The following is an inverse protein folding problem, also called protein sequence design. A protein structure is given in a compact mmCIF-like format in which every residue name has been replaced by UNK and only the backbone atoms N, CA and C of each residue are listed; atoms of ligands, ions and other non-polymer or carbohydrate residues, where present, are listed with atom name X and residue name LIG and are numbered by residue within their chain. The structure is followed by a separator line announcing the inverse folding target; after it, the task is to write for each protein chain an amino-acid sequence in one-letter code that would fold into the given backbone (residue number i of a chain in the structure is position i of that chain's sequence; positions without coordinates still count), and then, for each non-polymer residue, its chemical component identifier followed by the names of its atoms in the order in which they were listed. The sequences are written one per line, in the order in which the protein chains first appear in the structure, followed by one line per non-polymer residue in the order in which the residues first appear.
data_IF_804426112163
#
_entry.id   IF_804426112163
#
_cell.length_a   1.000
_cell.length_b   1.000
_cell.length_c   1.000
_cell.angle_alpha   90.00
_cell.angle_beta   90.00
_cell.angle_gamma   90.00
#
_symmetry.space_group_name_H-M   'P 1'
#
loop_
_entity.id
_entity.type
_entity.pdbx_description
1 polymer ?
#
# COMPACT_ATOMS: atom_id res chain seq x y z
N UNK A 1 21.12 0.30 -5.75
CA UNK A 1 20.17 1.32 -4.84
C UNK A 1 19.14 0.49 -4.19
N UNK A 2 19.41 1.02 -2.52
CA UNK A 2 18.39 0.16 -1.54
C UNK A 2 17.31 1.22 -1.36
N UNK A 3 16.07 0.29 -1.43
CA UNK A 3 14.54 1.51 -0.83
C UNK A 3 14.63 0.55 0.38
N UNK A 4 14.39 1.27 0.99
CA UNK A 4 14.00 0.87 2.56
C UNK A 4 12.52 1.74 2.92
N UNK A 5 11.18 0.56 3.15
CA UNK A 5 9.88 1.45 3.51
C UNK A 5 9.36 0.64 4.84
N UNK A 6 8.23 1.79 5.03
CA UNK A 6 7.72 1.04 6.53
C UNK A 6 6.02 1.16 5.71
N UNK A 7 5.59 0.09 5.60
CA UNK A 7 3.94 -0.71 5.39
C UNK A 7 3.14 0.56 5.70
N UNK A 8 2.92 1.26 6.94
CA UNK A 8 2.21 1.89 7.74
C UNK A 8 2.42 4.02 7.20
N UNK A 9 3.66 4.24 5.94
CA UNK A 9 4.22 5.33 6.53
C UNK A 9 3.25 6.24 5.24
N UNK A 10 2.04 6.43 5.04
CA UNK A 10 1.78 7.11 3.93
C UNK A 10 2.06 8.03 3.31
N UNK A 11 3.14 8.84 3.72
CA UNK A 11 3.64 9.86 2.79
C UNK A 11 4.94 9.60 1.61
N UNK A 12 5.65 8.08 2.54
CA UNK A 12 6.51 7.74 1.74
C UNK A 12 6.75 6.58 1.32
N UNK A 13 5.80 5.21 2.05
CA UNK A 13 5.43 4.07 1.19
C UNK A 13 5.20 3.89 -0.17
N UNK A 14 4.37 4.62 -0.68
CA UNK A 14 4.41 4.56 -2.34
C UNK A 14 5.33 5.28 -3.31
N UNK A 15 6.33 5.98 -2.20
CA UNK A 15 7.51 6.35 -3.55
C UNK A 15 8.35 6.07 -3.06
N UNK A 16 8.32 4.54 -2.29
CA UNK A 16 9.70 3.66 -2.14
C UNK A 16 9.43 2.71 -3.02
N UNK A 17 8.30 1.99 -3.71
CA UNK A 17 7.86 1.42 -4.13
C UNK A 17 8.17 1.74 -5.63
N UNK A 18 7.21 3.22 -6.10
CA UNK A 18 7.44 3.61 -7.23
C UNK A 18 9.17 3.54 -7.65
N UNK A 19 9.95 4.37 -6.58
CA UNK A 19 11.32 4.85 -6.87
C UNK A 19 11.76 3.51 -7.34
N UNK A 20 11.48 1.62 -6.74
CA UNK A 20 12.07 0.63 -6.43
C UNK A 20 11.83 0.47 -8.54
N UNK A 21 10.90 0.11 -8.77
CA UNK A 21 9.80 -0.42 -10.29
C UNK A 21 10.90 0.96 -11.16
N UNK A 22 10.78 2.30 -11.06
CA UNK A 22 11.22 3.05 -12.24
C UNK A 22 12.83 3.32 -11.82
N UNK A 23 13.69 3.12 -10.75
CA UNK A 23 14.75 3.32 -11.02
C UNK A 23 15.55 2.35 -12.20
N UNK A 24 16.46 2.92 -13.08
CA UNK A 24 17.14 2.15 -14.08
C UNK A 24 18.58 1.59 -13.78
N UNK A 25 18.83 1.47 -12.24
CA UNK A 25 19.69 0.47 -12.02
C UNK A 25 19.35 -0.68 -11.79
N UNK A 26 20.40 -1.93 -12.24
CA UNK A 26 20.41 -3.48 -12.39
C UNK A 26 20.18 -3.85 -11.18
N UNK A 27 21.43 -3.09 -9.99
CA UNK A 27 21.77 -3.65 -9.18
C UNK A 27 20.31 -2.55 -8.02
N UNK A 28 19.24 -3.08 -7.50
CA UNK A 28 18.36 -2.53 -6.54
C UNK A 28 17.78 -3.55 -5.98
N UNK A 29 17.52 -3.14 -4.44
CA UNK A 29 17.03 -4.06 -3.30
C UNK A 29 15.61 -3.04 -2.85
N UNK A 30 14.51 -3.89 -2.22
CA UNK A 30 13.57 -3.35 -1.79
C UNK A 30 13.67 -3.99 -0.22
N UNK A 31 13.74 -3.40 0.63
CA UNK A 31 13.11 -3.72 1.63
C UNK A 31 12.17 -3.29 2.47
N UNK A 32 10.78 -4.28 3.05
CA UNK A 32 9.86 -3.01 4.12
C UNK A 32 9.32 -4.13 5.04
N UNK A 33 9.69 -2.55 5.94
CA UNK A 33 9.51 -3.63 7.32
C UNK A 33 7.87 -3.02 7.83
N UNK A 34 7.87 -3.53 9.27
CA UNK A 34 6.49 -3.60 10.23
C UNK A 34 6.50 -2.12 11.05
N UNK A 35 7.87 -2.01 11.55
CA UNK A 35 8.13 -1.69 12.96
C UNK A 35 7.79 0.02 12.05
N UNK A 36 8.04 1.32 13.19
CA UNK A 36 7.50 2.32 13.07
C UNK A 36 8.65 3.04 12.19
N UNK A 37 8.15 3.93 11.27
CA UNK A 37 9.22 4.26 10.04
C UNK A 37 10.84 4.66 10.34
N UNK A 38 10.68 5.43 11.52
CA UNK A 38 12.18 6.03 12.45
C UNK A 38 12.67 4.64 13.30
N UNK A 39 12.16 4.47 13.91
CA UNK A 39 12.08 2.95 15.20
C UNK A 39 13.40 2.07 13.91
N UNK A 40 13.14 1.89 12.82
CA UNK A 40 13.92 0.32 12.51
C UNK A 40 14.57 0.95 11.81
N UNK A 41 15.25 2.31 11.60
CA UNK A 41 16.45 3.16 10.51
C UNK A 41 17.55 2.71 12.21
N UNK A 42 17.55 2.74 13.58
CA UNK A 42 18.15 2.41 14.69
C UNK A 42 17.77 0.97 15.41
N UNK A 43 17.38 0.32 15.04
CA UNK A 43 17.92 -1.01 15.28
C UNK A 43 18.59 -1.90 15.01
N UNK A 44 19.52 -2.79 15.71
CA UNK A 44 20.02 -3.91 15.37
C UNK A 44 20.23 -4.11 13.65
N UNK A 45 18.94 -4.62 13.39
CA UNK A 45 18.72 -5.12 11.98
C UNK A 45 18.86 -3.71 11.15
N UNK A 46 18.32 -2.76 11.05
CA UNK A 46 18.52 -1.64 10.36
C UNK A 46 20.00 -1.13 10.57
N UNK A 47 20.05 -1.00 11.11
CA UNK A 47 22.17 -0.78 11.64
C UNK A 47 22.88 -1.82 10.90
N UNK A 48 22.27 -2.94 10.92
CA UNK A 48 23.07 -4.08 10.17
C UNK A 48 22.44 -4.30 8.76
N UNK A 49 21.72 -3.60 8.39
CA UNK A 49 21.51 -3.79 7.08
C UNK A 49 22.25 -2.45 5.80
N UNK A 50 22.20 -1.08 6.69
CA UNK A 50 22.86 -0.30 5.99
C UNK A 50 24.38 -0.60 6.27
N UNK A 51 24.85 -1.38 7.71
CA UNK A 51 26.67 -1.36 7.12
C UNK A 51 26.87 -2.45 6.48
N UNK A 52 25.70 -3.71 5.92
CA UNK A 52 26.28 -3.96 5.15
C UNK A 52 26.19 -3.62 3.36
N UNK A 53 25.27 -2.93 3.75
CA UNK A 53 25.08 -2.16 2.17
C UNK A 53 26.13 -1.02 1.99
N UNK A 54 26.64 -0.56 2.87
CA UNK A 54 27.33 0.72 2.41
C UNK A 54 29.22 0.03 2.64
N UNK A 55 28.86 -0.89 3.61
CA UNK A 55 30.54 -1.99 3.65
C UNK A 55 30.65 -2.34 2.38
N UNK A 56 29.56 -2.95 1.51
CA UNK A 56 29.88 -3.59 0.15
C UNK A 56 30.13 -2.48 -0.51
N UNK A 57 29.08 -1.17 -1.34
CA UNK A 57 29.71 -0.33 -2.21
C UNK A 57 30.39 0.46 -2.42
N UNK A 58 30.73 1.12 -0.98
CA UNK A 58 31.86 2.22 -0.57
C UNK A 58 32.72 1.53 -0.15
N UNK A 59 33.23 0.51 0.81
CA UNK A 59 34.67 0.21 1.37
C UNK A 59 35.03 -0.94 0.10
N UNK A 60 34.51 -1.75 -0.57
CA UNK A 60 34.99 -3.29 -0.99
C UNK A 60 34.59 -4.10 0.02
N UNK A 61 34.00 -4.20 1.38
CA UNK A 61 34.10 -4.92 2.13
C UNK A 61 33.30 -6.04 1.73
N UNK A 62 33.65 -7.38 2.24
CA UNK A 62 32.87 -8.47 2.14
C UNK A 62 31.92 -8.94 3.02
N UNK A 63 30.99 -8.38 3.01
CA UNK A 63 30.02 -8.19 3.74
C UNK A 63 28.67 -9.39 3.53
N UNK A 64 29.01 -10.37 2.63
CA UNK A 64 28.10 -11.34 2.08
C UNK A 64 26.72 -10.24 1.75
N UNK A 65 26.99 -9.22 1.01
CA UNK A 65 25.26 -8.50 0.51
C UNK A 65 25.21 -9.19 -1.53
N UNK A 66 26.29 -9.87 -1.71
CA UNK A 66 26.09 -11.03 -3.13
C UNK A 66 24.51 -11.59 -3.06
N UNK A 67 24.48 -12.14 -1.20
CA UNK A 67 23.64 -13.21 -1.17
C UNK A 67 21.86 -12.16 -0.06
N UNK A 68 22.16 -11.03 0.02
CA UNK A 68 21.00 -10.05 -0.39
C UNK A 68 20.06 -10.20 -1.54
N UNK A 69 18.63 -11.06 -0.92
CA UNK A 69 17.54 -11.15 -1.61
C UNK A 69 17.25 -9.61 -2.35
N UNK A 70 16.75 -9.73 -3.21
CA UNK A 70 16.14 -8.56 -4.40
C UNK A 70 15.18 -7.74 -3.61
N UNK A 71 13.98 -8.44 -2.68
CA UNK A 71 13.09 -7.76 -1.97
C UNK A 71 13.01 -8.85 -0.71
N UNK A 72 12.79 -7.97 0.34
CA UNK A 72 12.50 -8.37 1.89
C UNK A 72 11.62 -8.01 2.23
N UNK A 73 10.57 -8.76 2.87
CA UNK A 73 9.30 -8.16 3.43
C UNK A 73 8.84 -8.79 4.83
N UNK A 74 8.54 -7.59 5.59
CA UNK A 74 7.54 -8.22 6.50
C UNK A 74 6.16 -7.98 6.61
N UNK A 75 6.04 -9.50 6.40
CA UNK A 75 4.02 -9.51 6.44
C UNK A 75 3.37 -9.64 7.49
N UNK A 76 2.19 -9.09 8.39
CA UNK A 76 1.66 -8.70 8.87
C UNK A 76 0.53 -9.86 8.97
N UNK A 77 0.78 -10.00 10.26
CA UNK A 77 -0.69 -11.41 10.22
C UNK A 77 -1.44 -10.76 11.20
N UNK A 78 -2.66 -10.81 11.23
CA UNK A 78 -4.05 -10.45 12.24
C UNK A 78 -3.22 -10.66 13.44
N UNK A 79 -2.84 -11.26 13.98
CA UNK A 79 -2.30 -11.06 15.67
C UNK A 79 -1.57 -9.82 15.38
N UNK A 80 -0.50 -9.21 14.89
CA UNK A 80 -0.07 -8.16 15.21
C UNK A 80 1.52 -8.57 14.58
N UNK A 81 1.75 -9.92 14.77
CA UNK A 81 3.18 -10.48 14.14
C UNK A 81 3.61 -10.34 12.93
N UNK A 82 4.93 -10.80 12.81
CA UNK A 82 5.75 -10.93 11.28
C UNK A 82 5.96 -11.61 11.33
N UNK A 83 5.88 -12.23 9.61
CA UNK A 83 6.43 -12.83 8.77
C UNK A 83 8.08 -12.31 7.81
N UNK A 84 8.82 -12.32 8.46
CA UNK A 84 10.06 -12.26 7.63
C UNK A 84 10.25 -12.83 5.88
N UNK A 85 9.99 -11.77 4.99
CA UNK A 85 9.53 -13.07 3.77
C UNK A 85 11.12 -12.73 2.38
N UNK A 86 11.63 -13.33 1.71
CA UNK A 86 12.65 -13.09 1.38
C UNK A 86 11.72 -13.52 -0.98
N UNK A 87 12.14 -12.43 -1.29
CA UNK A 87 11.25 -12.33 -2.25
C UNK A 87 12.14 -12.04 -3.57
N UNK A 88 11.67 -12.52 -4.67
CA UNK A 88 12.75 -12.09 -6.16
C UNK A 88 12.49 -11.06 -7.15
N UNK A 89 11.23 -10.84 -6.56
CA UNK A 89 10.73 -9.41 -7.58
C UNK A 89 9.25 -8.55 -6.64
N UNK A 90 9.03 -7.49 -7.48
CA UNK A 90 8.06 -6.52 -6.69
C UNK A 90 7.52 -5.98 -8.69
N UNK A 91 5.61 -6.03 -8.60
CA UNK A 91 5.34 -7.01 -7.60
C UNK A 91 5.21 -8.46 -7.54
N UNK A 92 4.89 -9.23 -6.55
CA UNK A 92 4.87 -10.32 -6.84
C UNK A 92 4.46 -11.71 -8.01
N UNK A 93 5.58 -12.04 -8.79
CA UNK A 93 4.32 -13.40 -10.18
C UNK A 93 3.23 -13.70 -9.62
N UNK A 94 3.70 -13.97 -8.48
CA UNK A 94 2.13 -14.99 -7.82
C UNK A 94 0.44 -13.86 -7.78
N UNK A 95 1.31 -12.81 -7.42
CA UNK A 95 -0.40 -12.26 -6.83
C UNK A 95 -1.54 -12.36 -8.09
N UNK A 96 -2.59 -12.73 -7.60
CA UNK A 96 -3.68 -12.77 -8.64
C UNK A 96 -4.86 -11.31 -7.94
N UNK A 97 -4.82 -10.57 -9.04
CA UNK A 97 -5.07 -9.38 -8.56
C UNK A 97 -7.03 -9.53 -8.90
N UNK A 98 -7.47 -9.41 -7.47
CA UNK A 98 -8.92 -9.93 -7.47
C UNK A 98 -9.07 -8.45 -7.34
N UNK A 99 -10.60 -8.33 -8.27
CA UNK A 99 -11.55 -7.00 -7.71
C UNK A 99 -12.84 -7.32 -6.76
N UNK A 100 -12.79 -6.56 -5.94
CA UNK A 100 -14.26 -6.57 -5.51
C UNK A 100 -14.73 -5.34 -5.54
N UNK A 101 -15.93 -5.38 -5.36
CA UNK A 101 -17.27 -4.95 -5.77
C UNK A 101 -17.91 -3.97 -4.77
N UNK A 102 -18.35 -2.87 -4.42
CA UNK A 102 -18.58 -2.04 -3.95
C UNK A 102 -19.85 -1.73 -4.23
N UNK A 103 -20.84 -2.54 -3.09
CA UNK A 103 -22.68 -2.32 -3.37
C UNK A 103 -23.05 -1.50 -2.32
N UNK A 104 -23.60 -0.26 -2.70
CA UNK A 104 -24.05 0.84 -1.79
C UNK A 104 -25.40 0.58 -1.56
N UNK A 105 -26.38 -0.75 -1.90
CA UNK A 105 -27.54 -0.80 -1.44
C UNK A 105 -27.37 -1.56 -0.26
N UNK A 106 -26.08 -2.23 -0.29
CA UNK A 106 -26.16 -3.48 0.99
C UNK A 106 -24.97 -3.03 2.17
N UNK A 107 -24.11 -2.15 1.55
CA UNK A 107 -22.61 -1.85 1.91
C UNK A 107 -21.87 -3.18 2.00
N UNK A 108 -22.15 -4.10 1.55
CA UNK A 108 -21.26 -4.96 1.13
C UNK A 108 -20.24 -4.48 0.14
N UNK A 109 -18.75 -5.18 0.11
CA UNK A 109 -17.74 -6.05 -0.39
C UNK A 109 -17.57 -7.51 -1.19
N UNK A 110 -17.88 -7.61 -2.07
CA UNK A 110 -17.96 -8.70 -2.93
C UNK A 110 -17.47 -8.92 -4.07
N UNK A 111 -16.62 -9.93 -4.43
CA UNK A 111 -16.04 -10.41 -5.85
C UNK A 111 -17.15 -10.67 -7.03
N UNK A 112 -18.38 -11.09 -6.55
CA UNK A 112 -19.55 -10.61 -7.49
C UNK A 112 -20.33 -9.01 -7.76
N UNK A 113 -20.22 -8.40 -9.00
CA UNK A 113 -20.86 -7.05 -8.93
C UNK A 113 -22.35 -7.28 -8.33
N UNK A 114 -22.93 -6.03 -7.86
CA UNK A 114 -24.32 -5.95 -7.65
C UNK A 114 -24.87 -5.83 -8.78
N UNK A 115 -26.22 -6.38 -8.81
CA UNK A 115 -27.18 -6.97 -10.11
C UNK A 115 -27.51 -5.37 -10.23
N UNK A 116 -27.80 -4.33 -9.58
CA UNK A 116 -27.97 -2.87 -9.98
C UNK A 116 -27.61 -1.94 -9.31
N UNK A 117 -27.16 -0.89 -9.41
CA UNK A 117 -26.71 0.28 -9.55
C UNK A 117 -27.40 1.12 -8.01
N UNK A 118 -26.68 0.94 -7.17
CA UNK A 118 -27.09 1.94 -6.23
C UNK A 118 -25.80 2.98 -5.25
N UNK A 119 -26.55 4.08 -4.83
CA UNK A 119 -26.12 5.33 -4.83
C UNK A 119 -26.25 5.38 -2.98
N UNK A 120 -25.03 5.48 -2.52
CA UNK A 120 -25.13 6.03 -1.24
C UNK A 120 -24.56 7.31 -0.99
N UNK A 121 -25.59 8.32 0.29
CA UNK A 121 -24.81 9.57 0.28
C UNK A 121 -24.42 9.77 1.61
N UNK A 122 -23.23 10.68 1.83
CA UNK A 122 -22.54 10.73 2.90
C UNK A 122 -22.23 12.44 3.09
N UNK A 123 -22.53 13.13 4.02
CA UNK A 123 -21.84 14.34 4.37
C UNK A 123 -20.41 14.45 4.39
N UNK A 124 -19.76 15.46 4.01
CA UNK A 124 -18.13 15.79 3.82
C UNK A 124 -17.94 16.03 5.32
N UNK A 125 -16.59 15.25 5.11
CA UNK A 125 -16.32 15.54 7.05
C UNK A 125 -17.32 14.35 8.20
N UNK A 126 -17.86 13.76 7.78
CA UNK A 126 -18.62 12.64 7.89
C UNK A 126 -18.51 11.16 7.89
N UNK A 127 -18.78 10.26 8.98
CA UNK A 127 -18.29 9.15 8.74
C UNK A 127 -17.95 8.33 7.63
N UNK A 128 -18.41 9.22 6.50
CA UNK A 128 -18.65 8.52 5.01
C UNK A 128 -19.40 7.36 4.70
N UNK A 129 -18.77 6.21 3.83
CA UNK A 129 -19.81 4.67 3.82
C UNK A 129 -18.19 4.20 3.82
N UNK A 130 -18.99 3.04 4.54
CA UNK A 130 -18.11 1.53 4.95
C UNK A 130 -18.96 0.53 3.98
N UNK A 131 -18.13 -0.51 3.13
CA UNK A 131 -18.35 -1.69 2.36
C UNK A 131 -17.40 -2.78 3.22
N UNK A 132 -18.25 -3.69 3.91
CA UNK A 132 -17.60 -5.17 4.19
C UNK A 132 -17.69 -6.23 3.89
N UNK A 133 -16.21 -7.31 3.58
CA UNK A 133 -17.04 -8.51 3.00
C UNK A 133 -18.06 -8.95 4.63
N UNK A 134 -18.57 -10.25 3.55
CA UNK A 134 -18.63 -11.35 4.75
C UNK A 134 -16.98 -11.56 5.96
N UNK A 135 -17.70 -12.34 6.62
CA UNK A 135 -16.57 -12.90 7.45
C UNK A 135 -15.63 -14.31 6.30
N UNK A 136 -14.14 -14.02 5.86
CA UNK A 136 -13.64 -14.76 5.04
C UNK A 136 -13.92 -16.42 5.35
N UNK A 137 -14.10 -17.37 4.62
CA UNK A 137 -14.11 -18.74 4.79
C UNK A 137 -12.37 -18.92 4.66
N UNK A 138 -11.60 -18.12 4.21
CA UNK A 138 -10.06 -19.12 4.04
C UNK A 138 -9.48 -17.45 4.12
N UNK A 139 -7.76 -18.04 4.64
CA UNK A 139 -7.11 -17.03 4.66
C UNK A 139 -7.13 -16.12 3.32
N UNK A 140 -6.14 -15.01 3.59
CA UNK A 140 -6.64 -13.96 2.28
C UNK A 140 -5.38 -13.39 2.83
N UNK A 141 -4.11 -13.27 2.05
CA UNK A 141 -3.00 -12.20 1.95
C UNK A 141 -3.33 -11.22 1.35
N UNK A 142 -3.27 -9.87 1.32
CA UNK A 142 -3.27 -8.78 0.98
C UNK A 142 -1.60 -8.18 0.88
N UNK A 143 -1.09 -8.47 -0.18
CA UNK A 143 0.27 -8.04 -0.50
C UNK A 143 0.76 -7.59 -1.98
N UNK A 144 0.65 -5.91 -2.52
CA UNK A 144 0.97 -5.55 -2.81
C UNK A 144 0.25 -3.93 -3.11
N UNK A 145 -0.09 -3.41 -4.63
CA UNK A 145 -0.69 -2.09 -4.41
C UNK A 145 -2.16 -2.42 -4.17
N UNK A 146 -2.97 -1.46 -4.08
CA UNK A 146 -4.09 -1.43 -3.91
C UNK A 146 -5.23 -0.04 -4.44
N UNK A 147 -5.93 -0.29 -5.63
CA UNK A 147 -6.70 1.01 -6.18
C UNK A 147 -8.32 0.50 -6.28
N UNK A 148 -9.02 1.79 -5.89
CA UNK A 148 -10.09 2.12 -5.54
C UNK A 148 -10.76 2.63 -7.01
N UNK A 149 -11.92 1.86 -7.60
CA UNK A 149 -12.38 3.29 -9.04
C UNK A 149 -13.93 3.01 -8.07
N UNK A 150 -14.32 4.66 -8.22
CA UNK A 150 -15.54 5.09 -7.85
C UNK A 150 -16.44 5.64 -8.35
N UNK A 151 -17.63 5.79 -8.90
CA UNK A 151 -18.18 6.98 -9.38
C UNK A 151 -18.93 8.08 -8.61
N UNK A 152 -18.02 8.89 -8.61
CA UNK A 152 -18.86 10.49 -7.34
C UNK A 152 -19.21 11.33 -8.32
N UNK A 153 -20.90 11.47 -7.73
CA UNK A 153 -21.14 13.01 -7.35
C UNK A 153 -20.20 14.24 -6.40
N UNK A 154 -20.86 14.96 -6.30
CA UNK A 154 -20.74 16.11 -5.03
C UNK A 154 -21.82 17.63 -5.74
N UNK A 155 -22.29 17.76 -4.55
CA UNK A 155 -22.59 19.42 -4.31
C UNK A 155 -21.90 20.90 -3.97
N UNK A 156 -20.39 20.05 -4.15
CA UNK A 156 -19.58 21.47 -4.65
C UNK A 156 -18.58 20.98 -6.32
N UNK A 157 -18.37 22.17 -6.50
CA UNK A 157 -17.17 22.13 -7.35
C UNK A 157 -15.81 21.01 -7.90
N UNK A 158 -16.21 20.83 -6.63
CA UNK A 158 -14.47 19.76 -6.50
C UNK A 158 -14.81 18.79 -5.14
N UNK A 159 -14.69 17.88 -4.91
CA UNK A 159 -14.31 16.92 -3.91
C UNK A 159 -13.10 16.38 -3.75
N UNK A 160 -12.37 16.58 -2.61
CA UNK A 160 -11.12 15.26 -1.98
C UNK A 160 -12.02 14.09 -1.26
N UNK A 161 -11.54 13.46 -2.32
CA UNK A 161 -11.91 11.33 -1.72
C UNK A 161 -10.91 11.24 -0.74
N UNK A 162 -10.54 10.43 0.63
CA UNK A 162 -10.31 9.49 1.15
C UNK A 162 -10.67 8.40 1.22
N UNK A 163 -9.97 7.44 0.88
CA UNK A 163 -10.34 5.92 0.70
C UNK A 163 -9.19 5.06 1.29
N UNK A 164 -9.84 4.26 2.75
CA UNK A 164 -8.85 3.55 3.68
C UNK A 164 -9.32 2.17 3.30
N UNK A 165 -7.92 1.20 3.29
CA UNK A 165 -8.44 -0.35 3.35
C UNK A 165 -8.29 -0.60 5.16
N UNK A 166 -9.24 -1.66 5.66
CA UNK A 166 -8.83 -1.83 7.15
C UNK A 166 -9.78 -4.03 7.04
N UNK A 167 -8.96 -3.98 7.54
CA UNK A 167 -9.29 -5.59 8.27
C UNK A 167 -9.39 -5.70 9.68
N UNK A 168 -10.52 -6.44 9.72
CA UNK A 168 -11.01 -7.06 11.41
C UNK A 168 -10.83 -8.47 11.28
N UNK A 169 -9.62 -8.93 12.38
CA UNK A 169 -9.75 -9.87 13.01
C UNK A 169 -10.79 -10.83 13.37
N UNK A 170 -10.92 -12.08 13.59
CA UNK A 170 -12.25 -12.93 13.99
C UNK A 170 -12.69 -12.50 15.06
N UNK A 171 -12.21 -12.02 15.77
CA UNK A 171 -13.19 -11.17 17.17
C UNK A 171 -13.38 -9.77 17.11
N UNK A 172 -13.61 -9.25 15.89
CA UNK A 172 -13.94 -8.42 15.42
C UNK A 172 -13.10 -6.71 15.61
N UNK A 173 -11.82 -7.12 15.87
CA UNK A 173 -10.87 -6.02 16.23
C UNK A 173 -10.11 -5.30 15.32
N UNK A 174 -10.28 -4.30 15.35
CA UNK A 174 -9.44 -3.83 13.67
C UNK A 174 -8.07 -4.16 13.70
N UNK A 175 -7.74 -4.75 13.12
CA UNK A 175 -6.15 -4.67 12.09
C UNK A 175 -5.28 -3.86 11.92
N UNK A 176 -4.43 -3.19 12.86
CA UNK A 176 -4.10 -1.96 12.66
C UNK A 176 -2.15 -2.25 12.60
N UNK A 177 -1.45 -1.01 11.99
CA UNK A 177 -0.23 -1.10 11.43
C UNK A 177 0.17 0.35 12.27
N UNK A 178 1.58 0.61 12.67
CA UNK A 178 2.25 1.42 13.63
C UNK A 178 3.25 2.08 12.48
N UNK A 179 2.62 3.57 12.49
CA UNK A 179 2.94 4.33 11.76
C UNK A 179 4.15 5.26 12.50
N UNK A 180 4.68 6.29 11.51
CA UNK A 180 5.59 7.83 12.69
C UNK A 180 4.56 8.67 13.04
N UNK A 181 3.42 8.86 12.70
CA UNK A 181 2.14 9.59 13.10
C UNK A 181 1.09 9.29 14.12
N UNK A 182 0.89 7.96 13.69
CA UNK A 182 -0.10 7.07 14.19
C UNK A 182 0.05 5.70 14.63
N UNK A 183 -0.31 5.74 16.13
CA UNK A 183 0.08 3.67 16.47
C UNK A 183 -0.92 2.72 16.09
N UNK A 184 -2.19 3.49 15.44
CA UNK A 184 -3.17 2.56 15.07
C UNK A 184 -3.40 3.16 13.91
N UNK A 185 -2.41 3.65 12.95
CA UNK A 185 -2.76 3.32 11.46
C UNK A 185 -3.53 2.32 10.53
N UNK A 186 -4.13 2.64 9.66
CA UNK A 186 -4.88 1.42 8.91
C UNK A 186 -3.99 1.14 7.94
N UNK A 187 -4.65 -0.17 7.12
CA UNK A 187 -3.19 -1.55 6.87
C UNK A 187 -3.15 -0.29 5.16
N UNK A 188 -4.32 0.27 4.47
CA UNK A 188 -3.87 1.01 3.37
C UNK A 188 -4.72 2.69 3.34
N UNK A 189 -4.10 3.29 2.81
CA UNK A 189 -4.87 4.83 2.46
C UNK A 189 -4.68 5.37 1.20
N UNK A 190 -5.55 5.81 0.01
CA UNK A 190 -5.46 6.72 -0.95
C UNK A 190 -6.21 7.77 -0.80
N UNK A 191 -5.64 8.94 -1.70
CA UNK A 191 -6.60 9.59 -1.85
C UNK A 191 -6.12 10.91 -3.41
N UNK A 192 -7.82 11.27 -3.32
CA UNK A 192 -7.21 12.31 -4.88
C UNK A 192 -8.37 12.77 -4.99
N UNK A 193 -7.75 14.14 -5.23
CA UNK A 193 -8.95 15.16 -5.66
C UNK A 193 -9.89 15.02 -6.92
N UNK A 194 -10.67 15.18 -7.22
CA UNK A 194 -12.00 14.99 -7.85
C UNK A 194 -11.30 15.54 -9.53
N UNK A 195 -10.87 16.65 -9.09
CA UNK A 195 -10.89 17.21 -10.65
C UNK A 195 -9.35 16.76 -11.32
N UNK A 196 -8.86 16.10 -10.27
CA UNK A 196 -7.00 15.51 -10.61
C UNK A 196 -8.05 14.26 -11.33
N UNK A 197 -8.62 13.39 -11.53
CA UNK A 197 -8.66 11.84 -11.83
C UNK A 197 -8.37 11.53 -13.14
N UNK A 198 -8.09 12.50 -13.84
CA UNK A 198 -7.27 11.69 -15.08
C UNK A 198 -5.93 10.97 -15.45
N UNK A 199 -6.36 10.27 -15.98
CA UNK A 199 -5.16 9.12 -15.84
C UNK A 199 -4.53 9.11 -17.08
N UNK A 200 -3.13 8.88 -16.90
CA UNK A 200 -2.09 8.26 -18.02
C UNK A 200 -2.38 7.11 -18.34
N UNK A 201 -3.16 6.95 -19.59
CA UNK A 201 -3.20 5.26 -19.79
C UNK A 201 -1.86 4.54 -19.89
N UNK A 202 -0.70 5.41 -20.73
CA UNK A 202 0.25 4.77 -21.14
C UNK A 202 1.47 4.32 -19.60
N UNK A 203 0.89 5.08 -18.62
CA UNK A 203 1.99 4.41 -16.89
C UNK A 203 1.25 3.93 -16.61
N UNK A 204 -0.20 3.54 -16.37
CA UNK A 204 -1.22 3.55 -15.41
C UNK A 204 -1.35 1.72 -15.75
N UNK A 205 -1.80 1.15 -14.43
CA UNK A 205 -2.25 -0.56 -14.64
C UNK A 205 -3.42 -0.22 -13.88
N UNK A 206 -4.59 -1.51 -14.42
CA UNK A 206 -6.12 -1.31 -13.32
C UNK A 206 -5.29 -1.49 -11.98
N UNK A 207 -4.64 -1.78 -11.49
CA UNK A 207 -4.20 -1.74 -9.94
C UNK A 207 -3.41 -0.98 -9.58
N UNK A 208 -2.78 0.21 -10.51
CA UNK A 208 -1.82 1.27 -10.05
C UNK A 208 -2.11 1.82 -11.27
N UNK A 209 -3.27 2.93 -10.84
CA UNK A 209 -3.44 3.88 -11.73
C UNK A 209 -2.50 5.04 -11.54
N UNK A 210 -2.45 5.84 -12.53
CA UNK A 210 -0.69 7.03 -12.56
C UNK A 210 -2.23 8.10 -12.68
N UNK A 211 -1.59 9.46 -12.29
CA UNK A 211 -2.68 10.47 -12.32
C UNK A 211 -1.62 11.33 -12.39
N UNK A 212 -1.44 12.11 -14.18
CA UNK A 212 -0.54 12.88 -14.02
C UNK A 212 -0.14 14.44 -13.17
N UNK A 213 0.50 14.82 -12.79
CA UNK A 213 0.80 16.03 -11.92
C UNK A 213 -0.12 17.39 -13.38
N UNK A 214 -0.52 17.81 -12.88
CA UNK A 214 -1.06 18.90 -14.02
C UNK A 214 0.34 20.08 -13.65
N UNK A 215 0.97 19.88 -14.81
CA UNK A 215 2.00 21.34 -14.69
C UNK A 215 1.29 22.49 -14.88
N UNK A 216 1.32 23.42 -13.92
CA UNK A 216 0.77 24.66 -14.21
C UNK A 216 0.92 25.11 -15.22
N UNK A 217 0.24 25.36 -16.45
CA UNK A 217 -0.30 26.12 -17.25
C UNK A 217 0.49 27.58 -16.86
N UNK A 218 1.85 27.85 -17.11
CA UNK A 218 2.24 29.67 -16.88
C UNK A 218 1.90 30.08 -17.27
#
# INVERSE_FOLDING_TARGET
MLSSANWAHHLHTRGNFEGYLAVGSQQKWLEVHGNEHFAEFYTDYGVGLQKRFFGHFLKGDATGWEDQPPVRLNVQHVDGSFEERDEQEWPLARTRWTSFHLDAGTGSLTTTGPDTDHTVDFAALGPGADFWTDPLSEQLEITGPAAARVRLASSTTDADLFVTLRVQDPDGNEVSLVSAIDPHGVLGVGWLRASHREIDEQRSLPHRPWHPTRGGSR
#
